data_IF_731974670756
#
_entry.id   IF_731974670756
#
_cell.length_a   1.000
_cell.length_b   1.000
_cell.length_c   1.000
_cell.angle_alpha   90.00
_cell.angle_beta   90.00
_cell.angle_gamma   90.00
#
_symmetry.space_group_name_H-M   'P 1'
#
loop_
_entity.id
_entity.type
_entity.pdbx_description
1 polymer ?
#
# COMPACT_ATOMS: atom_id res chain seq x y z
N UNK A 1 28.69 27.58 -1.44
CA UNK A 1 26.99 27.30 -0.68
C UNK A 1 27.41 26.22 0.54
N UNK A 2 26.34 25.73 2.00
CA UNK A 2 26.56 25.27 2.84
C UNK A 2 25.50 24.39 2.88
N UNK A 3 25.48 23.05 3.39
CA UNK A 3 24.71 22.43 3.41
C UNK A 3 24.67 21.64 5.07
N UNK A 4 23.54 21.97 5.80
CA UNK A 4 23.56 21.81 6.74
C UNK A 4 22.60 20.43 7.28
N UNK A 5 23.51 19.57 7.73
CA UNK A 5 22.53 18.60 8.65
C UNK A 5 22.88 18.02 10.20
N UNK A 6 22.21 17.64 10.82
CA UNK A 6 22.78 16.97 12.18
C UNK A 6 22.42 15.78 12.32
N UNK A 7 21.30 14.81 11.37
CA UNK A 7 21.55 13.70 11.07
C UNK A 7 21.97 13.04 9.89
N UNK A 8 22.56 11.80 9.74
CA UNK A 8 23.18 10.85 8.53
C UNK A 8 24.37 11.78 7.60
N UNK A 9 25.07 12.61 8.74
CA UNK A 9 25.67 13.37 7.72
C UNK A 9 27.29 12.80 7.06
N UNK A 10 27.54 11.50 7.23
CA UNK A 10 28.14 10.79 6.60
C UNK A 10 27.81 10.25 5.64
N UNK A 11 26.69 10.09 5.12
CA UNK A 11 25.67 9.35 3.88
C UNK A 11 25.53 10.73 2.78
N UNK A 12 24.97 12.02 3.46
CA UNK A 12 25.12 13.49 2.70
C UNK A 12 26.65 13.65 2.27
N UNK A 13 27.46 13.56 3.07
CA UNK A 13 29.22 13.66 2.51
C UNK A 13 29.43 13.09 0.95
N UNK A 14 29.13 11.15 1.59
CA UNK A 14 29.53 10.83 0.61
C UNK A 14 28.83 10.90 -0.95
N UNK A 15 27.45 11.10 -0.75
CA UNK A 15 27.01 11.52 -1.89
C UNK A 15 27.47 13.04 -2.72
N UNK A 16 27.64 13.87 -2.17
CA UNK A 16 28.25 15.15 -2.66
C UNK A 16 29.44 14.78 -2.92
N UNK A 17 30.68 13.83 -2.19
CA UNK A 17 31.45 13.98 -2.76
C UNK A 17 31.20 13.24 -4.56
N UNK A 18 30.67 12.37 -4.13
CA UNK A 18 30.26 11.22 -5.56
C UNK A 18 30.26 12.31 -6.95
N UNK A 19 29.04 13.53 -6.55
CA UNK A 19 29.00 14.20 -7.53
C UNK A 19 29.38 15.31 -7.89
N UNK A 20 30.70 15.51 -6.56
CA UNK A 20 31.11 16.29 -6.98
C UNK A 20 32.67 15.85 -8.08
N UNK A 21 32.84 14.57 -8.05
CA UNK A 21 33.96 13.64 -8.66
C UNK A 21 32.84 13.54 -9.92
N UNK A 22 31.61 13.62 -9.99
CA UNK A 22 31.07 13.25 -11.48
C UNK A 22 31.01 15.20 -12.34
N UNK A 23 31.10 16.03 -11.33
CA UNK A 23 31.27 17.42 -12.25
C UNK A 23 32.64 17.75 -12.34
N UNK A 24 33.80 16.95 -11.54
CA UNK A 24 35.14 16.91 -12.57
C UNK A 24 35.26 17.25 -13.68
N UNK A 25 34.47 15.63 -14.45
CA UNK A 25 34.54 15.21 -15.75
C UNK A 25 33.69 16.03 -16.41
N UNK A 26 32.84 16.87 -15.98
CA UNK A 26 32.58 18.20 -16.88
C UNK A 26 33.09 19.65 -16.90
N UNK A 27 34.50 19.57 -16.15
CA UNK A 27 35.43 21.30 -15.74
C UNK A 27 34.74 21.85 -14.70
N UNK A 28 33.42 20.77 -14.06
CA UNK A 28 33.29 21.73 -12.57
C UNK A 28 34.04 21.62 -11.47
N UNK A 29 34.87 22.21 -10.68
CA UNK A 29 35.48 21.77 -9.74
C UNK A 29 35.05 22.43 -8.20
N UNK A 30 34.12 21.62 -7.14
CA UNK A 30 34.13 22.16 -6.01
C UNK A 30 34.82 21.46 -5.54
N UNK A 31 35.40 22.39 -4.17
CA UNK A 31 35.76 21.23 -2.67
C UNK A 31 34.85 21.11 -1.26
N UNK A 32 34.77 19.83 -0.81
CA UNK A 32 33.53 20.10 0.03
C UNK A 32 34.81 19.84 1.44
N UNK A 33 34.63 20.70 2.30
CA UNK A 33 34.67 21.28 3.45
C UNK A 33 33.66 20.76 4.41
N UNK A 34 33.89 20.17 5.71
CA UNK A 34 33.12 20.15 6.78
C UNK A 34 33.21 21.00 7.86
N UNK A 35 32.29 21.44 8.63
CA UNK A 35 32.56 22.27 9.12
C UNK A 35 31.80 21.83 10.27
N UNK A 36 32.21 21.47 11.99
CA UNK A 36 31.11 21.16 13.14
C UNK A 36 30.76 22.22 13.76
N UNK A 37 29.87 22.65 14.28
CA UNK A 37 28.76 23.48 15.08
C UNK A 37 28.14 22.86 16.01
N UNK A 38 28.62 22.76 16.87
CA UNK A 38 27.89 21.77 18.14
C UNK A 38 27.62 20.52 17.49
N UNK A 39 25.76 20.16 17.21
CA UNK A 39 25.02 19.09 16.66
C UNK A 39 24.93 19.22 15.20
N UNK A 40 24.89 20.40 14.83
CA UNK A 40 25.49 20.65 13.11
C UNK A 40 26.32 20.72 12.78
N UNK A 41 26.37 19.80 11.53
CA UNK A 41 27.61 19.86 10.63
C UNK A 41 27.08 20.45 9.30
N UNK A 42 28.09 21.50 8.60
CA UNK A 42 27.88 21.96 7.70
C UNK A 42 28.92 21.45 6.82
N UNK A 43 28.55 21.24 5.05
CA UNK A 43 28.86 20.91 4.30
C UNK A 43 29.09 21.98 3.57
N UNK A 44 30.49 22.70 3.50
CA UNK A 44 30.54 24.12 2.78
C UNK A 44 31.41 23.39 1.18
N UNK A 45 30.33 23.93 0.15
CA UNK A 45 30.91 23.75 -1.74
C UNK A 45 31.43 24.78 -1.80
N UNK A 46 32.47 25.19 -2.23
CA UNK A 46 33.21 25.62 -2.63
C UNK A 46 34.15 25.82 -3.72
N UNK A 47 33.36 26.90 -4.71
CA UNK A 47 34.07 26.56 -6.14
C UNK A 47 35.43 26.61 -6.54
N UNK A 48 36.28 26.43 -6.97
CA UNK A 48 37.96 26.42 -7.63
C UNK A 48 37.65 27.28 -8.29
N UNK A 49 37.86 28.63 -8.39
CA UNK A 49 37.85 28.81 -9.76
C UNK A 49 38.94 28.45 -11.07
N UNK A 50 38.40 28.05 -12.37
CA UNK A 50 38.90 27.39 -13.28
C UNK A 50 39.37 28.60 -14.39
N UNK A 51 40.53 28.56 -14.86
CA UNK A 51 40.67 29.63 -15.93
C UNK A 51 40.09 29.93 -17.00
N UNK A 52 39.24 29.11 -17.55
CA UNK A 52 37.32 28.88 -18.49
C UNK A 52 36.54 29.17 -17.80
N UNK A 53 35.69 30.60 -17.48
CA UNK A 53 34.48 30.49 -16.78
C UNK A 53 33.34 30.43 -17.47
N UNK A 54 32.54 29.00 -17.52
CA UNK A 54 31.46 28.74 -18.03
C UNK A 54 30.42 29.57 -17.44
N UNK A 55 29.46 30.14 -18.67
CA UNK A 55 28.56 30.35 -18.77
C UNK A 55 27.61 29.88 -17.19
N UNK A 56 27.09 30.26 -16.12
CA UNK A 56 25.84 29.20 -15.48
C UNK A 56 26.65 28.67 -14.22
N UNK A 57 27.86 28.45 -14.52
CA UNK A 57 28.56 27.24 -13.19
C UNK A 57 27.71 27.03 -12.08
N UNK A 58 27.62 28.47 -11.62
CA UNK A 58 26.88 28.50 -9.99
C UNK A 58 25.50 27.87 -10.40
N UNK A 59 24.56 27.88 -11.30
CA UNK A 59 23.17 28.24 -11.35
C UNK A 59 23.68 26.01 -11.69
N UNK A 60 23.90 25.36 -12.84
CA UNK A 60 24.18 24.47 -12.73
C UNK A 60 24.65 23.33 -11.23
N UNK A 61 25.44 24.08 -10.48
CA UNK A 61 26.09 23.67 -8.98
C UNK A 61 24.84 23.42 -7.99
N UNK A 62 24.28 24.81 -8.08
CA UNK A 62 23.13 24.93 -7.61
C UNK A 62 21.54 23.49 -7.66
N UNK A 63 21.79 23.03 -8.93
CA UNK A 63 20.87 22.29 -9.38
C UNK A 63 21.41 20.80 -9.45
N UNK A 64 22.63 20.35 -9.17
CA UNK A 64 23.11 19.22 -8.89
C UNK A 64 23.01 18.93 -7.54
N UNK A 65 23.14 20.15 -6.08
CA UNK A 65 23.26 19.97 -4.74
C UNK A 65 21.62 20.12 -4.62
N UNK A 66 20.56 20.43 -5.44
CA UNK A 66 19.30 20.26 -4.98
C UNK A 66 18.56 19.05 -5.05
N UNK A 67 19.32 18.29 -6.61
CA UNK A 67 19.11 17.02 -7.01
C UNK A 67 19.83 15.48 -5.85
N UNK A 68 20.83 15.82 -5.55
CA UNK A 68 22.02 15.20 -3.65
C UNK A 68 20.92 15.37 -3.37
N UNK A 69 20.32 16.40 -2.59
CA UNK A 69 19.26 16.62 -1.78
C UNK A 69 18.10 15.88 -1.29
N UNK A 70 17.47 16.29 -2.78
CA UNK A 70 16.18 15.77 -3.00
C UNK A 70 16.06 14.04 -3.05
N UNK A 71 16.96 13.42 -3.16
CA UNK A 71 17.58 12.00 -3.41
C UNK A 71 17.62 11.99 -1.80
N UNK A 72 18.54 12.43 -1.08
CA UNK A 72 19.03 12.19 0.12
C UNK A 72 17.89 12.15 0.94
N UNK A 73 16.72 13.31 0.70
CA UNK A 73 15.69 12.91 1.77
C UNK A 73 14.80 12.12 1.25
N UNK A 74 14.18 11.57 0.11
CA UNK A 74 13.37 10.39 -0.10
C UNK A 74 14.23 9.55 0.45
N UNK A 75 15.53 9.29 0.31
CA UNK A 75 15.83 7.94 0.10
C UNK A 75 16.54 7.30 1.68
N UNK A 76 16.90 8.52 2.77
CA UNK A 76 17.22 8.87 4.06
C UNK A 76 16.39 8.83 5.36
N UNK A 77 15.48 10.00 4.42
CA UNK A 77 14.50 10.51 5.69
C UNK A 77 12.77 10.03 5.58
N UNK A 78 12.60 9.87 4.70
CA UNK A 78 11.56 9.26 4.05
C UNK A 78 10.71 8.06 5.30
N UNK A 79 11.72 6.77 5.48
CA UNK A 79 11.16 5.79 6.39
C UNK A 79 11.28 6.34 7.63
N UNK A 80 12.27 6.91 8.34
CA UNK A 80 12.38 7.45 9.42
C UNK A 80 11.37 8.45 9.93
N UNK A 81 11.24 9.13 8.96
CA UNK A 81 9.64 10.14 8.97
C UNK A 81 8.71 9.40 9.27
N UNK A 82 8.31 8.44 8.59
CA UNK A 82 7.18 7.81 8.63
C UNK A 82 6.95 7.15 10.22
N UNK A 83 8.04 6.42 10.65
CA UNK A 83 7.85 5.71 11.56
C UNK A 83 8.29 6.40 12.54
N UNK A 84 8.33 7.99 12.87
CA UNK A 84 8.41 8.73 13.76
C UNK A 84 6.81 9.31 13.85
N UNK A 85 6.09 9.42 12.70
CA UNK A 85 4.83 9.89 12.73
C UNK A 85 3.37 8.79 13.17
N UNK A 86 4.34 7.20 12.70
CA UNK A 86 3.63 6.01 13.16
C UNK A 86 3.63 6.27 15.17
N UNK A 87 4.73 6.39 15.38
CA UNK A 87 5.27 6.81 17.10
C UNK A 87 4.42 7.57 17.46
N UNK A 88 3.50 8.88 16.80
CA UNK A 88 3.19 9.80 17.45
C UNK A 88 1.82 9.32 17.50
N UNK A 89 1.10 7.96 16.77
CA UNK A 89 -0.41 7.32 16.97
C UNK A 89 -0.21 6.44 18.36
N UNK A 90 0.74 6.42 19.23
CA UNK A 90 0.58 5.09 20.19
C UNK A 90 -0.20 4.98 20.87
N UNK A 91 -2.02 5.46 20.67
CA UNK A 91 -2.85 5.25 21.09
C UNK A 91 -3.74 4.32 20.54
N UNK A 92 -3.88 4.47 19.05
CA UNK A 92 -4.36 3.55 18.22
C UNK A 92 -3.64 2.79 17.68
N UNK A 93 -2.27 2.40 17.29
CA UNK A 93 -1.27 1.55 17.15
C UNK A 93 -0.59 0.74 18.26
N UNK A 94 -0.95 -0.74 18.27
CA UNK A 94 -0.14 -1.47 19.00
C UNK A 94 1.32 -1.83 18.75
N UNK A 95 2.03 -2.19 19.86
CA UNK A 95 4.02 -1.96 19.33
C UNK A 95 4.36 -2.66 18.46
N UNK A 96 3.40 -3.81 18.36
CA UNK A 96 3.82 -4.75 17.28
C UNK A 96 3.65 -4.39 16.00
N UNK A 97 2.61 -3.62 15.94
CA UNK A 97 1.75 -3.66 14.75
C UNK A 97 2.70 -2.40 13.68
N UNK A 98 3.40 -1.29 14.57
CA UNK A 98 4.10 -0.45 13.90
C UNK A 98 5.10 -0.36 12.48
N UNK A 99 5.81 -1.77 12.71
CA UNK A 99 6.90 -1.52 11.62
C UNK A 99 6.15 -1.93 10.18
N UNK A 100 4.95 -3.18 10.37
CA UNK A 100 3.59 -3.27 9.16
C UNK A 100 2.91 -2.08 9.04
N UNK A 101 2.96 -1.40 9.94
CA UNK A 101 2.07 0.33 9.50
C UNK A 101 2.86 0.91 8.92
N UNK A 102 4.09 1.26 9.24
CA UNK A 102 5.06 1.81 8.53
C UNK A 102 5.71 1.22 7.12
N UNK A 103 5.72 0.15 7.21
CA UNK A 103 5.89 -0.44 5.54
C UNK A 103 4.48 -0.70 4.39
N UNK A 104 3.61 -0.46 5.23
CA UNK A 104 2.80 -0.58 4.56
C UNK A 104 2.02 1.28 3.82
N UNK A 105 2.83 2.03 4.80
CA UNK A 105 2.09 3.96 4.55
C UNK A 105 3.37 3.83 3.21
N UNK A 106 4.56 3.34 3.57
CA UNK A 106 5.75 3.51 2.30
C UNK A 106 5.18 2.81 1.05
N UNK A 107 4.45 1.95 0.86
CA UNK A 107 3.46 1.09 -0.12
C UNK A 107 2.50 2.43 -1.21
N UNK A 108 1.79 2.65 0.28
CA UNK A 108 0.85 3.75 0.07
C UNK A 108 1.48 4.71 -0.45
N UNK A 109 2.72 5.83 -0.30
CA UNK A 109 3.29 6.12 -0.55
C UNK A 109 3.46 6.23 -2.27
N UNK A 110 4.28 4.67 -2.46
CA UNK A 110 5.07 4.48 -3.84
C UNK A 110 3.99 4.32 -5.03
N UNK A 111 2.69 4.37 -4.13
CA UNK A 111 1.33 4.00 -5.23
C UNK A 111 0.36 5.37 -5.34
N UNK A 112 0.41 6.00 -4.71
CA UNK A 112 0.07 7.13 -4.52
C UNK A 112 0.17 8.33 -5.35
N UNK A 113 2.05 8.44 -5.42
CA UNK A 113 1.94 9.31 -6.95
C UNK A 113 1.91 9.29 -8.07
N UNK A 114 0.49 8.19 -8.18
CA UNK A 114 -0.18 8.06 -9.28
C UNK A 114 -1.48 9.06 -9.57
N UNK A 115 -1.93 9.98 -7.95
CA UNK A 115 -3.14 10.54 -8.40
C UNK A 115 -3.28 11.94 -8.41
N UNK A 116 -2.34 12.68 -8.20
CA UNK A 116 -2.22 14.29 -7.98
C UNK A 116 -1.90 14.48 -9.36
N UNK A 117 -1.89 15.36 -10.20
CA UNK A 117 -2.09 16.48 -10.98
C UNK A 117 -2.76 16.24 -12.34
N UNK A 118 -3.66 16.24 -13.02
CA UNK A 118 -3.87 15.91 -14.31
C UNK A 118 -4.54 14.20 -14.72
N UNK A 119 -6.42 14.60 -14.49
CA UNK A 119 -6.69 13.27 -15.10
C UNK A 119 -6.24 12.71 -16.66
N UNK A 120 -5.18 12.70 -16.88
CA UNK A 120 -4.95 12.44 -18.30
C UNK A 120 -3.78 11.49 -18.22
N UNK A 121 -3.11 11.36 -17.42
CA UNK A 121 -1.71 10.16 -17.53
C UNK A 121 -1.73 9.38 -16.52
N UNK A 122 -2.54 8.31 -15.96
CA UNK A 122 -2.39 7.37 -15.91
C UNK A 122 -0.78 6.31 -16.33
N UNK A 123 -0.07 5.95 -15.47
CA UNK A 123 0.90 4.76 -15.86
C UNK A 123 2.54 5.51 -16.14
N UNK A 124 3.06 6.11 -15.03
CA UNK A 124 3.74 5.91 -14.68
C UNK A 124 4.04 6.21 -12.87
N UNK A 125 3.47 5.03 -12.43
CA UNK A 125 3.93 5.22 -10.84
C UNK A 125 5.85 5.12 -10.64
N UNK A 126 5.98 6.05 -9.80
CA UNK A 126 7.25 6.50 -9.57
C UNK A 126 7.76 7.45 -8.20
N UNK A 127 8.48 6.94 -7.40
CA UNK A 127 8.92 7.65 -6.54
C UNK A 127 9.50 8.99 -6.98
N UNK A 128 9.90 9.09 -8.37
CA UNK A 128 10.54 9.95 -9.14
C UNK A 128 9.59 11.12 -9.01
N UNK A 129 8.27 11.35 -8.64
CA UNK A 129 7.29 12.24 -8.65
C UNK A 129 7.35 13.41 -7.58
N UNK A 130 7.77 12.16 -6.20
CA UNK A 130 7.81 13.40 -5.35
C UNK A 130 9.22 13.80 -5.29
N UNK A 131 10.17 12.83 -5.53
CA UNK A 131 11.70 13.66 -5.39
C UNK A 131 11.83 14.67 -6.42
N UNK A 132 11.11 14.82 -7.80
CA UNK A 132 10.53 15.95 -8.51
C UNK A 132 10.98 17.21 -7.67
N UNK A 133 9.51 16.91 -7.19
CA UNK A 133 9.10 18.09 -6.19
C UNK A 133 9.80 18.58 -5.69
N UNK A 134 10.27 17.81 -4.52
CA UNK A 134 11.46 18.36 -3.56
C UNK A 134 12.38 18.80 -4.29
N UNK A 135 13.17 18.04 -5.33
CA UNK A 135 13.97 19.14 -6.27
C UNK A 135 13.92 20.47 -6.64
N UNK A 136 12.41 20.22 -7.43
CA UNK A 136 12.50 22.15 -7.64
C UNK A 136 12.41 22.69 -6.09
N UNK A 137 11.92 22.47 -4.99
CA UNK A 137 11.72 23.90 -3.82
C UNK A 137 12.95 23.50 -3.05
N UNK A 138 13.76 22.92 -3.52
CA UNK A 138 15.84 22.85 -3.01
C UNK A 138 16.04 23.36 -3.91
N UNK A 139 15.95 23.46 -5.18
CA UNK A 139 16.80 24.33 -6.20
C UNK A 139 16.19 25.84 -6.19
N UNK A 140 14.77 25.94 -6.10
CA UNK A 140 14.26 27.27 -5.92
C UNK A 140 14.51 28.07 -4.83
N UNK A 141 14.99 27.04 -3.64
CA UNK A 141 15.24 27.72 -2.25
C UNK A 141 16.75 28.18 -2.35
N UNK A 142 17.54 27.77 -3.21
CA UNK A 142 19.32 27.53 -3.09
C UNK A 142 19.31 28.46 -4.28
N UNK A 143 18.60 29.00 -5.44
CA UNK A 143 18.52 30.30 -6.24
C UNK A 143 18.74 31.75 -5.31
N UNK A 144 18.04 31.46 -3.92
CA UNK A 144 18.02 32.74 -3.37
C UNK A 144 18.97 32.45 -2.28
N UNK A 145 19.42 31.60 -2.19
CA UNK A 145 20.02 31.19 -0.36
C UNK A 145 21.30 30.05 -0.54
N UNK A 146 22.15 30.74 -0.17
CA UNK A 146 23.91 29.89 0.16
C UNK A 146 23.60 29.04 1.19
N UNK A 147 22.70 29.03 2.03
CA UNK A 147 22.83 27.75 2.98
C UNK A 147 21.56 26.94 2.82
N UNK A 148 21.56 26.38 3.26
CA UNK A 148 19.92 25.24 3.66
C UNK A 148 20.84 24.21 4.87
N UNK A 149 19.92 24.43 5.48
CA UNK A 149 19.95 23.16 6.55
C UNK A 149 18.63 22.42 6.41
N UNK A 150 19.12 20.81 6.34
CA UNK A 150 17.97 19.84 5.85
C UNK A 150 17.16 20.02 7.00
N UNK A 151 17.51 19.81 8.09
CA UNK A 151 16.08 19.39 9.43
C UNK A 151 15.45 20.95 9.29
N UNK A 152 15.53 21.82 8.94
CA UNK A 152 14.84 23.40 9.04
C UNK A 152 14.10 23.00 8.01
N UNK A 153 14.57 22.60 6.63
CA UNK A 153 14.24 22.92 5.40
C UNK A 153 13.09 21.87 5.38
N UNK A 154 13.25 20.55 5.60
CA UNK A 154 12.08 19.29 5.66
C UNK A 154 10.62 20.03 6.53
N UNK A 155 11.01 20.38 8.21
CA UNK A 155 10.10 21.34 8.90
C UNK A 155 9.20 22.33 8.25
N UNK A 156 10.05 23.09 7.68
CA UNK A 156 9.56 24.69 7.25
C UNK A 156 8.64 24.97 5.75
N UNK A 157 9.93 24.37 4.93
CA UNK A 157 9.46 24.46 3.82
C UNK A 157 8.58 23.19 3.06
N UNK A 158 8.82 22.08 3.33
CA UNK A 158 8.32 20.89 2.79
C UNK A 158 6.91 20.20 3.31
N UNK A 159 6.15 21.27 4.20
CA UNK A 159 4.73 21.03 4.50
C UNK A 159 3.94 20.39 4.09
N UNK A 160 3.80 20.18 2.77
CA UNK A 160 3.06 19.23 1.78
C UNK A 160 3.47 17.96 2.02
N UNK A 161 4.68 17.77 1.78
CA UNK A 161 5.18 16.51 1.70
C UNK A 161 5.19 16.04 3.26
N UNK A 162 5.47 16.45 4.14
CA UNK A 162 4.73 15.80 5.61
C UNK A 162 3.64 15.56 5.74
N UNK A 163 2.94 16.29 5.06
CA UNK A 163 1.55 16.14 5.24
C UNK A 163 0.96 15.03 4.18
N UNK A 164 1.58 14.49 3.22
CA UNK A 164 1.46 13.50 2.09
C UNK A 164 1.71 11.96 3.26
N UNK A 165 2.86 12.27 3.70
CA UNK A 165 3.63 10.99 4.52
C UNK A 165 2.61 11.03 5.75
N UNK A 166 2.18 11.93 6.30
CA UNK A 166 0.76 11.51 7.56
C UNK A 166 -0.43 10.89 6.77
N UNK A 167 -1.26 11.42 5.71
CA UNK A 167 -2.06 11.07 5.01
C UNK A 167 -1.83 9.57 5.01
N UNK A 168 -0.44 9.22 4.53
CA UNK A 168 -0.50 8.11 4.33
C UNK A 168 0.17 6.74 5.43
N UNK A 169 0.56 7.55 6.41
CA UNK A 169 -0.19 7.03 8.07
C UNK A 169 -1.58 6.25 8.45
N UNK A 170 -2.25 7.65 8.32
CA UNK A 170 -3.73 7.52 8.19
C UNK A 170 -4.05 6.24 7.28
N UNK A 171 -4.14 6.48 6.63
CA UNK A 171 -4.40 5.42 5.55
C UNK A 171 -4.01 4.06 5.65
N UNK A 172 -2.92 3.32 6.30
CA UNK A 172 -1.69 2.63 6.38
C UNK A 172 -2.66 1.77 7.86
N UNK A 173 -3.11 2.85 9.03
CA UNK A 173 -3.25 2.51 9.92
C UNK A 173 -5.03 1.77 9.73
N UNK A 174 -5.72 2.76 8.89
CA UNK A 174 -7.03 1.80 8.41
C UNK A 174 -7.13 0.66 7.80
N UNK A 175 -6.23 0.62 7.29
CA UNK A 175 -6.10 -0.68 6.41
C UNK A 175 -6.07 -1.86 7.18
N UNK A 176 -4.45 -1.50 8.10
CA UNK A 176 -4.23 -2.56 9.12
C UNK A 176 -4.94 -3.08 10.10
N UNK A 177 -6.05 -2.00 10.94
CA UNK A 177 -6.74 -2.35 11.28
C UNK A 177 -8.32 -2.88 10.74
N UNK A 178 -8.81 -2.37 9.71
CA UNK A 178 -9.98 -3.35 8.82
C UNK A 178 -9.31 -4.59 8.45
N UNK A 179 -8.01 -5.27 8.04
CA UNK A 179 -7.33 -6.43 8.26
C UNK A 179 -7.32 -7.04 9.30
N UNK A 180 -7.63 -6.69 10.83
CA UNK A 180 -7.42 -7.38 11.94
C UNK A 180 -8.94 -7.65 12.24
N UNK A 181 -9.47 -6.68 11.73
CA UNK A 181 -11.18 -6.82 11.92
C UNK A 181 -11.48 -7.96 11.30
N UNK A 182 -11.25 -7.93 9.99
CA UNK A 182 -11.65 -9.32 9.11
C UNK A 182 -11.32 -10.46 9.55
N UNK A 183 -9.76 -10.77 10.05
CA UNK A 183 -9.24 -11.90 10.76
C UNK A 183 -10.13 -12.20 11.97
N UNK A 184 -10.55 -11.12 12.72
CA UNK A 184 -11.40 -11.56 13.85
C UNK A 184 -12.53 -12.01 13.65
N UNK A 185 -13.54 -11.10 12.46
CA UNK A 185 -14.83 -11.68 12.15
C UNK A 185 -14.89 -13.22 11.71
N UNK A 186 -13.55 -13.56 10.79
CA UNK A 186 -13.32 -14.90 9.87
C UNK A 186 -13.17 -15.45 11.05
N UNK A 187 -12.49 -15.49 12.46
CA UNK A 187 -12.14 -16.32 13.49
C UNK A 187 -13.52 -16.57 14.24
N UNK A 188 -13.99 -15.53 14.99
CA UNK A 188 -15.87 -15.84 15.16
C UNK A 188 -16.61 -17.04 14.33
N UNK A 189 -16.73 -16.48 12.97
CA UNK A 189 -17.46 -17.21 12.69
C UNK A 189 -16.91 -18.98 12.06
N UNK A 190 -15.76 -19.29 12.24
CA UNK A 190 -15.24 -20.03 12.25
C UNK A 190 -15.76 -21.36 13.57
N UNK A 191 -15.33 -20.38 14.55
CA UNK A 191 -15.70 -20.88 16.10
C UNK A 191 -17.27 -21.19 15.88
N UNK A 192 -18.46 -20.38 15.33
CA UNK A 192 -19.76 -20.93 15.63
C UNK A 192 -20.18 -22.38 14.77
N UNK A 193 -19.11 -22.18 13.41
CA UNK A 193 -19.37 -23.25 12.23
C UNK A 193 -18.94 -24.89 13.21
N UNK A 194 -17.86 -24.19 14.19
CA UNK A 194 -17.18 -25.56 15.15
C UNK A 194 -18.06 -26.02 16.05
N UNK A 195 -19.25 -25.11 16.85
CA UNK A 195 -19.42 -25.12 17.79
C UNK A 195 -21.41 -25.82 17.46
N UNK A 196 -21.69 -25.47 16.41
CA UNK A 196 -22.94 -26.07 15.86
C UNK A 196 -22.66 -27.47 15.27
N UNK A 197 -24.06 -28.71 15.24
CA UNK A 197 -24.46 -29.90 15.18
C UNK A 197 -24.35 -29.83 13.57
N UNK A 198 -23.87 -30.54 12.35
CA UNK A 198 -23.76 -30.63 11.09
C UNK A 198 -25.21 -31.02 11.02
N UNK A 199 -25.97 -30.24 10.23
CA UNK A 199 -27.19 -30.29 9.68
C UNK A 199 -26.83 -31.40 8.57
N UNK A 200 -26.20 -30.94 7.67
CA UNK A 200 -26.29 -31.80 6.56
C UNK A 200 -24.51 -32.47 6.33
N UNK A 201 -24.37 -33.48 5.85
CA UNK A 201 -22.85 -34.36 5.81
C UNK A 201 -22.18 -33.72 4.58
N UNK A 202 -22.73 -33.35 3.48
CA UNK A 202 -22.49 -32.85 2.35
C UNK A 202 -23.25 -32.11 1.83
N UNK A 203 -22.64 -30.67 1.28
CA UNK A 203 -22.97 -29.71 0.47
C UNK A 203 -22.27 -29.45 0.04
N UNK A 204 -23.52 -29.48 -1.46
CA UNK A 204 -22.52 -29.09 -3.01
C UNK A 204 -23.38 -28.03 -3.45
N UNK A 205 -22.23 -26.82 -3.64
CA UNK A 205 -22.74 -25.91 -4.03
C UNK A 205 -22.20 -25.60 -5.47
N UNK A 206 -23.42 -25.21 -6.45
CA UNK A 206 -23.52 -24.87 -7.18
C UNK A 206 -23.40 -23.30 -7.76
N UNK A 207 -22.06 -22.41 -8.10
CA UNK A 207 -21.79 -21.09 -8.69
C UNK A 207 -22.08 -20.89 -10.16
N UNK A 208 -23.22 -20.18 -9.97
CA UNK A 208 -23.75 -19.77 -12.22
C UNK A 208 -23.06 -18.24 -12.24
N UNK A 209 -22.76 -18.60 -13.45
CA UNK A 209 -21.94 -17.09 -14.25
C UNK A 209 -22.48 -15.77 -13.93
N UNK A 210 -23.92 -15.54 -13.41
CA UNK A 210 -25.01 -14.52 -13.03
C UNK A 210 -24.68 -14.59 -11.28
N UNK A 211 -23.99 -15.19 -10.51
CA UNK A 211 -24.04 -14.87 -9.51
C UNK A 211 -24.60 -15.16 -8.07
N UNK A 212 -26.09 -15.94 -8.96
CA UNK A 212 -26.80 -17.42 -8.60
C UNK A 212 -26.32 -18.49 -7.73
N UNK A 213 -26.16 -18.76 -6.89
CA UNK A 213 -25.95 -20.17 -6.05
C UNK A 213 -26.95 -21.13 -6.14
N UNK A 214 -26.63 -22.49 -5.71
CA UNK A 214 -27.28 -23.18 -5.26
C UNK A 214 -26.92 -24.33 -4.36
N UNK A 215 -27.48 -25.05 -3.55
CA UNK A 215 -27.37 -25.86 -2.60
C UNK A 215 -27.72 -27.02 -2.35
N UNK A 216 -27.14 -28.59 -2.82
CA UNK A 216 -27.97 -29.73 -2.57
C UNK A 216 -27.15 -30.45 -1.48
N UNK A 217 -27.74 -31.39 -1.32
CA UNK A 217 -27.28 -32.20 -0.45
C UNK A 217 -26.48 -33.60 -0.64
N UNK A 218 -26.14 -34.87 0.16
CA UNK A 218 -25.13 -35.38 -1.23
C UNK A 218 -26.02 -36.39 -2.15
N UNK A 219 -27.39 -36.37 -1.62
CA UNK A 219 -28.24 -37.15 -2.40
C UNK A 219 -28.74 -36.20 -4.07
N UNK A 220 -28.16 -34.75 -4.01
CA UNK A 220 -28.87 -34.28 -4.73
C UNK A 220 -30.04 -33.06 -5.03
N UNK A 221 -30.36 -33.43 -3.54
CA UNK A 221 -31.86 -32.92 -3.62
C UNK A 221 -31.50 -31.41 -3.05
N UNK A 222 -32.12 -30.32 -3.44
CA UNK A 222 -31.82 -29.13 -3.11
C UNK A 222 -32.06 -28.85 -1.17
N UNK A 223 -31.19 -28.57 -0.47
CA UNK A 223 -31.41 -28.15 0.51
C UNK A 223 -32.40 -26.75 0.53
N UNK A 224 -33.73 -26.75 0.87
CA UNK A 224 -34.75 -25.85 1.25
C UNK A 224 -33.98 -25.05 2.49
N UNK A 225 -33.48 -23.51 2.18
CA UNK A 225 -33.66 -23.12 2.82
C UNK A 225 -34.81 -22.22 2.92
N UNK A 226 -35.47 -21.86 4.28
CA UNK A 226 -36.59 -20.70 4.06
C UNK A 226 -36.35 -19.42 4.00
N UNK A 227 -35.06 -19.03 3.63
CA UNK A 227 -34.51 -18.48 2.77
C UNK A 227 -34.26 -18.07 1.65
N UNK A 228 -34.47 -18.70 0.40
CA UNK A 228 -34.67 -19.00 -0.61
C UNK A 228 -35.64 -18.55 -1.74
N UNK A 229 -37.12 -18.31 -0.84
CA UNK A 229 -37.95 -18.03 -1.00
C UNK A 229 -38.42 -16.45 -0.86
N UNK A 230 -37.86 -15.91 0.09
CA UNK A 230 -37.72 -14.83 0.83
C UNK A 230 -36.90 -13.59 -0.15
N UNK A 231 -35.44 -14.60 0.21
CA UNK A 231 -34.84 -13.65 -0.47
C UNK A 231 -34.51 -13.25 -2.36
N UNK A 232 -35.34 -13.88 -3.08
CA UNK A 232 -35.50 -13.60 -3.90
C UNK A 232 -36.35 -12.67 -4.20
N UNK A 233 -37.04 -12.36 -3.38
CA UNK A 233 -37.60 -11.08 -3.04
C UNK A 233 -37.42 -9.73 -3.00
N UNK A 234 -36.37 -10.23 -2.34
CA UNK A 234 -35.67 -8.95 -1.51
C UNK A 234 -34.10 -8.58 -1.85
N UNK A 235 -33.70 -9.31 -3.07
CA UNK A 235 -32.41 -9.12 -4.12
C UNK A 235 -32.96 -8.52 -5.60
N UNK A 236 -34.35 -8.33 -5.37
CA UNK A 236 -34.83 -7.49 -6.50
C UNK A 236 -34.56 -5.69 -6.06
N UNK A 237 -34.52 -5.33 -5.01
CA UNK A 237 -34.76 -4.03 -4.10
C UNK A 237 -33.25 -3.38 -3.27
N UNK A 238 -32.10 -4.28 -3.38
CA UNK A 238 -31.18 -3.88 -2.66
C UNK A 238 -29.78 -4.29 -2.81
N UNK A 239 -28.53 -3.94 -3.25
CA UNK A 239 -27.66 -4.39 -3.06
C UNK A 239 -26.80 -5.26 -2.20
N UNK A 240 -27.82 -6.64 -2.15
CA UNK A 240 -27.05 -7.51 -1.53
C UNK A 240 -26.44 -8.48 -1.91
N UNK A 241 -25.33 -8.60 -1.41
CA UNK A 241 -23.90 -9.20 -1.86
C UNK A 241 -24.02 -11.07 -1.86
N UNK A 242 -24.26 -11.57 -3.10
CA UNK A 242 -24.39 -13.29 -2.98
C UNK A 242 -23.50 -13.92 -2.45
N UNK A 243 -22.62 -13.51 -1.96
CA UNK A 243 -21.41 -14.17 -1.36
C UNK A 243 -21.87 -13.78 0.08
N UNK A 244 -21.86 -13.16 0.36
CA UNK A 244 -22.41 -12.97 1.94
C UNK A 244 -23.82 -13.96 2.23
N UNK A 245 -24.80 -13.80 1.58
CA UNK A 245 -25.86 -14.99 1.12
C UNK A 245 -25.59 -16.54 1.07
N UNK A 246 -24.38 -16.35 0.43
CA UNK A 246 -23.77 -17.79 0.61
C UNK A 246 -23.64 -18.76 1.55
N UNK A 247 -22.27 -17.71 2.19
CA UNK A 247 -21.86 -18.12 3.09
C UNK A 247 -22.40 -18.11 4.47
N UNK A 248 -23.56 -17.40 4.56
CA UNK A 248 -24.81 -17.31 5.97
C UNK A 248 -25.34 -18.37 5.94
N UNK A 249 -26.10 -18.89 4.41
CA UNK A 249 -26.47 -20.21 4.04
C UNK A 249 -25.77 -21.96 4.57
N UNK A 250 -24.31 -21.44 4.04
CA UNK A 250 -23.47 -22.61 5.16
C UNK A 250 -22.79 -22.29 6.26
N UNK A 251 -23.11 -21.04 6.61
CA UNK A 251 -23.03 -21.47 8.76
C UNK A 251 -24.15 -22.14 9.16
N UNK A 252 -25.61 -21.92 8.62
CA UNK A 252 -26.80 -22.30 8.88
C UNK A 252 -26.56 -23.81 8.43
N UNK A 253 -26.13 -24.37 8.11
CA UNK A 253 -26.35 -25.57 7.26
C UNK A 253 -25.40 -26.70 7.64
N UNK A 254 -23.95 -25.75 8.46
CA UNK A 254 -22.68 -26.25 9.24
C UNK A 254 -22.18 -27.58 8.29
N UNK A 255 -22.14 -27.74 7.16
CA UNK A 255 -21.90 -29.12 7.08
C UNK A 255 -20.32 -29.63 7.23
N UNK A 256 -20.77 -30.69 7.09
CA UNK A 256 -19.10 -31.77 7.34
C UNK A 256 -18.15 -31.28 6.39
N UNK A 257 -18.85 -31.36 5.04
CA UNK A 257 -17.85 -31.58 3.85
C UNK A 257 -18.62 -30.47 2.87
N UNK A 258 -18.27 -29.27 1.82
CA UNK A 258 -18.92 -28.63 1.49
C UNK A 258 -17.58 -28.71 -0.18
N UNK A 259 -18.30 -29.02 -1.36
CA UNK A 259 -17.73 -29.37 -2.94
C UNK A 259 -18.49 -28.13 -3.53
N UNK A 260 -17.70 -27.39 -3.93
CA UNK A 260 -18.07 -26.06 -4.77
C UNK A 260 -17.72 -26.59 -6.44
N UNK A 261 -18.40 -25.81 -6.62
CA UNK A 261 -19.21 -26.29 -8.40
C UNK A 261 -19.02 -24.95 -9.38
N UNK A 262 -17.73 -24.79 -9.84
CA UNK A 262 -18.19 -23.65 -10.40
C UNK A 262 -16.82 -23.52 -12.02
N UNK A 263 -16.87 -23.18 -13.32
CA UNK A 263 -16.08 -23.29 -14.44
C UNK A 263 -15.39 -21.78 -14.55
N UNK A 264 -15.90 -20.85 -13.69
CA UNK A 264 -15.56 -19.47 -13.39
C UNK A 264 -14.64 -18.97 -11.79
N UNK A 265 -13.43 -19.90 -11.55
CA UNK A 265 -12.50 -20.00 -10.82
C UNK A 265 -12.26 -18.62 -10.25
N UNK A 266 -12.33 -17.28 -11.32
CA UNK A 266 -11.30 -16.45 -10.84
C UNK A 266 -12.49 -15.48 -10.95
N UNK A 267 -13.60 -15.77 -11.09
CA UNK A 267 -14.95 -14.62 -10.47
C UNK A 267 -15.04 -14.41 -8.95
N UNK A 268 -14.91 -15.77 -8.69
CA UNK A 268 -15.18 -16.60 -7.32
C UNK A 268 -14.14 -16.54 -6.40
N UNK A 269 -13.01 -15.80 -6.55
CA UNK A 269 -11.70 -16.12 -5.96
C UNK A 269 -12.06 -15.46 -4.12
N UNK A 270 -12.48 -14.63 -4.14
CA UNK A 270 -13.07 -13.87 -2.79
C UNK A 270 -13.64 -14.59 -1.88
N UNK A 271 -14.69 -14.89 -2.87
CA UNK A 271 -15.93 -15.96 -2.15
C UNK A 271 -15.27 -17.05 -1.61
N UNK A 272 -14.77 -18.00 -2.75
CA UNK A 272 -13.83 -19.24 -2.10
C UNK A 272 -13.23 -19.16 -1.02
N UNK A 273 -12.22 -18.35 -0.95
CA UNK A 273 -11.19 -18.22 -0.05
C UNK A 273 -12.08 -17.63 1.02
N UNK A 274 -12.62 -16.84 1.19
CA UNK A 274 -14.07 -16.87 2.70
C UNK A 274 -14.52 -18.02 3.53
N UNK A 275 -14.99 -19.21 2.04
CA UNK A 275 -15.67 -19.80 2.65
C UNK A 275 -14.52 -20.89 3.01
N UNK A 276 -13.20 -21.37 2.33
CA UNK A 276 -12.33 -22.16 2.68
C UNK A 276 -11.38 -21.63 3.97
N UNK A 277 -12.01 -20.00 4.47
CA UNK A 277 -11.19 -19.79 5.78
C UNK A 277 -11.60 -20.06 6.74
N UNK A 278 -13.11 -19.68 6.67
CA UNK A 278 -14.38 -20.06 8.05
C UNK A 278 -14.33 -21.99 8.12
N UNK A 279 -14.55 -22.33 6.51
CA UNK A 279 -14.46 -23.98 7.13
C UNK A 279 -13.59 -24.57 6.91
N UNK A 280 -12.19 -24.28 6.28
CA UNK A 280 -10.77 -25.02 6.94
C UNK A 280 -11.07 -26.48 5.84
N UNK A 281 -10.29 -27.19 5.78
CA UNK A 281 -10.23 -28.19 4.97
C UNK A 281 -11.75 -28.92 4.87
N UNK A 282 -12.72 -28.36 5.29
CA UNK A 282 -14.19 -29.14 5.15
C UNK A 282 -14.63 -28.84 3.64
N UNK A 283 -13.63 -27.73 2.49
CA UNK A 283 -14.04 -27.34 1.44
C UNK A 283 -13.00 -27.68 0.63
N UNK A 284 -13.99 -28.29 -0.91
CA UNK A 284 -12.96 -28.92 -1.79
C UNK A 284 -13.66 -27.93 -2.60
N UNK A 285 -13.14 -27.98 -3.68
CA UNK A 285 -13.17 -27.25 -5.19
C UNK A 285 -13.08 -28.50 -6.56
N UNK A 286 -14.77 -28.55 -7.00
CA UNK A 286 -14.69 -29.47 -8.15
C UNK A 286 -13.62 -29.41 -9.29
N UNK A 287 -13.23 -30.11 -9.59
CA UNK A 287 -12.16 -30.62 -10.93
C UNK A 287 -12.92 -30.55 -12.22
N UNK A 288 -14.22 -30.69 -11.82
CA UNK A 288 -14.84 -30.84 -13.24
C UNK A 288 -15.81 -32.48 -13.40
N UNK A 289 -17.52 -32.13 -13.41
CA UNK A 289 -18.17 -33.12 -13.05
C UNK A 289 -18.84 -32.55 -13.81
N UNK A 290 -20.28 -33.89 -13.63
CA UNK A 290 -21.47 -33.34 -14.76
C UNK A 290 -22.25 -32.26 -14.65
N UNK A 291 -22.06 -31.89 -12.70
CA UNK A 291 -22.62 -30.58 -12.40
C UNK A 291 -22.25 -29.80 -12.47
N UNK A 292 -20.98 -29.69 -13.47
CA UNK A 292 -20.22 -28.46 -13.79
C UNK A 292 -20.72 -27.71 -15.11
N UNK A 293 -21.11 -28.76 -15.73
CA UNK A 293 -21.46 -28.75 -17.12
C UNK A 293 -22.71 -28.61 -17.50
N UNK A 294 -23.32 -29.11 -16.48
CA UNK A 294 -24.96 -28.28 -16.44
C UNK A 294 -25.43 -27.01 -16.47
N UNK A 295 -23.89 -26.21 -15.98
CA UNK A 295 -24.26 -24.75 -15.42
C UNK A 295 -25.08 -23.89 -16.65
N UNK A 296 -25.41 -24.03 -17.80
CA UNK A 296 -25.94 -23.28 -18.88
C UNK A 296 -27.34 -24.04 -19.04
N UNK A 297 -27.45 -24.84 -18.53
CA UNK A 297 -29.21 -24.88 -18.99
C UNK A 297 -30.15 -24.47 -17.86
N UNK A 298 -31.66 -23.80 -18.24
CA UNK A 298 -32.73 -23.32 -17.07
C UNK A 298 -32.71 -24.44 -16.48
N UNK A 299 -33.31 -24.75 -15.27
CA UNK A 299 -33.68 -25.61 -14.62
C UNK A 299 -35.24 -25.41 -14.68
N UNK A 300 -36.01 -26.46 -15.44
CA UNK A 300 -37.11 -26.53 -15.59
C UNK A 300 -38.07 -26.60 -14.23
#
# INVERSE_FOLDING_TARGET
ISIGAIRKVESLQKRLDLEAHNLENWGIKFVLNSVKVGELTLLQCNLRPILQTMPNQELIIRYYLARVISDFIVTEWELPLLTKIVDQHHNLVAWVERDQITQRAKKILDLTDLIQEDKTVALVANSNHRRNWILKEVFHYLEMNNELIIDGFLRFRLKKYLNQLRQAVDLAIDEVQQEKEYQEFIHLLRYFVQMQEPQVSQAHVILRPNGIFHIFDAQGKPVENEYQDSFLLEVVDNELNYEDLLLSALITLAPQQITLHTLEIKRYLESIGTIQRVFGGRVEICRGCERCQEQGQPYN
#
